data_IF_167408042523
#
_entry.id   IF_167408042523
#
_cell.length_a   1.000
_cell.length_b   1.000
_cell.length_c   1.000
_cell.angle_alpha   90.00
_cell.angle_beta   90.00
_cell.angle_gamma   90.00
#
_symmetry.space_group_name_H-M   'P 1'
#
loop_
_entity.id
_entity.type
_entity.pdbx_description
1 polymer ?
#
# COMPACT_ATOMS: atom_id res chain seq x y z
N UNK A 1 52.80 67.26 -33.17
CA UNK A 1 51.57 66.45 -33.78
C UNK A 1 51.41 64.51 -33.04
N UNK A 2 50.57 64.76 -31.84
CA UNK A 2 50.68 63.63 -31.39
C UNK A 2 49.45 63.03 -31.53
N UNK A 3 49.17 61.71 -31.70
CA UNK A 3 48.39 60.90 -32.25
C UNK A 3 48.16 60.13 -30.92
N UNK A 4 47.05 60.38 -30.43
CA UNK A 4 46.72 59.48 -29.12
C UNK A 4 45.48 58.04 -29.96
N UNK A 5 46.01 57.73 -29.26
CA UNK A 5 45.61 55.70 -29.09
C UNK A 5 44.47 55.75 -28.86
N UNK A 6 43.35 55.08 -29.50
CA UNK A 6 41.98 54.89 -28.79
C UNK A 6 42.12 52.86 -28.53
N UNK A 7 42.22 52.79 -27.44
CA UNK A 7 41.72 51.29 -27.52
C UNK A 7 40.26 50.80 -27.31
N UNK A 8 39.39 50.09 -27.91
CA UNK A 8 38.22 49.70 -27.57
C UNK A 8 38.00 49.01 -26.62
N UNK A 9 37.11 49.47 -25.42
CA UNK A 9 36.48 48.80 -24.39
C UNK A 9 35.18 47.79 -24.96
N UNK A 10 36.01 46.45 -25.09
CA UNK A 10 34.78 45.31 -24.98
C UNK A 10 34.09 44.99 -23.84
N UNK A 11 32.30 45.91 -24.11
CA UNK A 11 31.73 45.54 -22.94
C UNK A 11 31.37 43.52 -22.85
N UNK A 12 32.08 43.45 -22.02
CA UNK A 12 31.59 41.77 -21.89
C UNK A 12 30.16 41.70 -21.04
N UNK A 13 28.96 41.38 -21.98
CA UNK A 13 27.84 41.59 -21.58
C UNK A 13 27.48 39.39 -21.03
N UNK A 14 27.62 39.78 -19.68
CA UNK A 14 27.49 38.41 -18.82
C UNK A 14 25.82 38.18 -18.48
N UNK A 15 25.53 37.23 -19.87
CA UNK A 15 24.18 36.52 -19.51
C UNK A 15 24.39 35.91 -18.22
N UNK A 16 23.44 35.81 -17.10
CA UNK A 16 23.74 35.36 -16.15
C UNK A 16 22.22 34.57 -16.46
N UNK A 17 22.20 33.61 -16.60
CA UNK A 17 20.76 32.71 -16.75
C UNK A 17 20.65 32.33 -15.44
N UNK A 18 19.73 32.82 -14.61
CA UNK A 18 19.18 32.74 -13.21
C UNK A 18 18.22 31.19 -13.97
N UNK A 19 18.49 29.95 -13.58
CA UNK A 19 17.80 28.87 -13.41
C UNK A 19 17.58 28.88 -11.86
N UNK A 20 16.42 29.64 -11.21
CA UNK A 20 15.91 29.38 -10.19
C UNK A 20 14.97 27.89 -10.49
N UNK A 21 16.01 26.55 -10.19
CA UNK A 21 15.47 25.50 -9.66
C UNK A 21 14.99 25.53 -8.57
N UNK A 22 14.17 26.22 -8.41
CA UNK A 22 12.85 26.05 -6.90
C UNK A 22 12.96 24.25 -6.36
N UNK A 23 13.92 24.10 -5.78
CA UNK A 23 14.11 22.69 -4.84
C UNK A 23 12.90 22.29 -3.87
N UNK A 24 12.08 21.58 -4.72
CA UNK A 24 10.81 21.10 -3.93
C UNK A 24 11.08 20.30 -2.74
N UNK A 25 10.10 20.96 -1.72
CA UNK A 25 10.47 20.74 0.04
C UNK A 25 10.47 19.19 0.04
N UNK A 26 10.95 18.22 0.78
CA UNK A 26 11.08 16.95 0.90
C UNK A 26 9.93 16.63 1.67
N UNK A 27 8.83 15.91 1.36
CA UNK A 27 7.56 15.04 1.95
C UNK A 27 6.85 15.43 0.94
N UNK A 28 6.68 16.09 0.21
CA UNK A 28 5.55 16.93 -0.83
C UNK A 28 5.18 15.94 -1.60
N UNK A 29 3.99 15.90 -2.32
CA UNK A 29 3.65 15.43 -3.11
C UNK A 29 4.99 15.49 -4.62
N UNK A 30 5.01 16.83 -4.80
CA UNK A 30 6.07 17.42 -6.01
C UNK A 30 7.26 16.70 -5.93
N UNK A 31 7.54 16.43 -4.46
CA UNK A 31 9.03 16.13 -4.31
C UNK A 31 9.08 14.75 -4.92
N UNK A 32 7.85 13.79 -4.50
CA UNK A 32 8.12 12.48 -4.52
C UNK A 32 8.02 12.57 -6.26
N UNK A 33 6.94 13.09 -7.02
CA UNK A 33 6.80 13.06 -8.19
C UNK A 33 8.05 13.56 -9.23
N UNK A 34 9.14 14.15 -8.04
CA UNK A 34 10.08 14.25 -9.17
C UNK A 34 11.30 12.90 -9.16
N UNK A 35 11.26 12.24 -7.64
CA UNK A 35 11.96 11.03 -7.37
C UNK A 35 11.19 9.73 -8.30
N UNK A 36 9.81 9.99 -8.82
CA UNK A 36 9.39 9.11 -9.36
C UNK A 36 9.56 9.15 -10.84
N UNK A 37 9.85 9.89 -11.42
CA UNK A 37 10.42 10.20 -13.13
C UNK A 37 11.08 9.38 -13.76
N UNK A 38 12.19 8.47 -13.13
CA UNK A 38 12.06 7.45 -13.72
C UNK A 38 11.16 5.76 -13.91
N UNK A 39 10.33 5.92 -13.19
CA UNK A 39 9.12 5.06 -13.18
C UNK A 39 8.09 5.35 -14.20
N UNK A 40 8.66 4.24 -15.30
CA UNK A 40 7.87 4.03 -16.96
C UNK A 40 6.12 4.58 -16.91
N UNK A 41 5.48 4.94 -17.26
CA UNK A 41 4.34 5.45 -17.24
C UNK A 41 4.00 5.84 -16.04
N UNK A 42 4.10 6.86 -15.43
CA UNK A 42 3.57 7.94 -14.26
C UNK A 42 2.53 8.56 -14.99
N UNK A 43 1.70 8.05 -14.11
CA UNK A 43 -0.02 9.38 -14.04
C UNK A 43 0.06 9.73 -13.45
N UNK A 44 -0.56 10.99 -12.98
CA UNK A 44 -1.61 11.78 -12.56
C UNK A 44 -2.72 12.08 -12.63
N UNK A 45 -3.26 11.12 -11.63
CA UNK A 45 -5.41 11.50 -11.53
C UNK A 45 -5.47 12.18 -10.26
N UNK A 46 -6.75 13.39 -10.89
CA UNK A 46 -7.10 14.41 -9.84
C UNK A 46 -8.36 14.25 -9.48
N UNK A 47 -8.98 14.66 -8.38
CA UNK A 47 -10.03 15.21 -8.04
C UNK A 47 -10.11 16.20 -7.11
N UNK A 48 -10.47 17.19 -7.12
CA UNK A 48 -10.76 18.44 -6.46
C UNK A 48 -9.03 19.01 -6.71
N UNK A 49 -8.71 19.54 -5.45
CA UNK A 49 -7.32 18.90 -4.50
C UNK A 49 -6.50 18.22 -4.16
N UNK A 50 -7.17 16.82 -4.40
CA UNK A 50 -6.41 15.57 -4.33
C UNK A 50 -5.71 15.14 -5.47
N UNK A 51 -4.61 14.69 -5.24
CA UNK A 51 -3.96 13.93 -6.58
C UNK A 51 -3.56 12.79 -6.20
N UNK A 52 -3.29 11.61 -7.44
CA UNK A 52 -2.56 10.06 -7.10
C UNK A 52 -1.61 9.98 -7.67
N UNK A 53 -0.40 9.79 -7.83
CA UNK A 53 0.90 9.18 -8.81
C UNK A 53 0.59 7.46 -8.85
N UNK A 54 -0.30 6.76 -10.43
CA UNK A 54 -0.27 5.78 -10.55
C UNK A 54 0.69 5.40 -11.69
N UNK A 55 1.05 4.64 -11.73
CA UNK A 55 1.75 3.38 -13.11
C UNK A 55 1.32 2.54 -13.20
N UNK A 56 0.88 2.30 -14.19
CA UNK A 56 0.28 0.98 -15.35
C UNK A 56 1.75 -0.03 -15.30
N UNK A 57 2.83 -0.01 -15.79
CA UNK A 57 3.73 -0.66 -16.14
C UNK A 57 4.13 -0.86 -14.71
N UNK A 58 4.23 -0.42 -13.67
CA UNK A 58 4.16 -0.88 -12.33
C UNK A 58 3.12 -1.49 -11.75
N UNK A 59 2.13 -2.72 -12.57
CA UNK A 59 1.20 -3.29 -12.02
C UNK A 59 -0.22 -2.31 -11.07
N UNK A 60 -0.19 -1.46 -12.21
CA UNK A 60 -1.32 -0.79 -11.13
C UNK A 60 -1.20 0.22 -9.96
N UNK A 61 0.48 0.54 -10.16
CA UNK A 61 0.32 0.54 -8.42
C UNK A 61 0.40 2.08 -8.37
N UNK A 62 -0.52 2.74 -6.98
CA UNK A 62 -0.29 3.88 -6.64
C UNK A 62 0.69 3.97 -5.53
N UNK A 63 1.82 5.21 -6.32
CA UNK A 63 3.24 5.39 -5.49
C UNK A 63 3.09 6.32 -4.49
N UNK A 64 1.96 7.51 -4.46
CA UNK A 64 2.08 8.33 -3.63
C UNK A 64 0.67 8.96 -3.99
N UNK A 65 0.11 9.78 -2.98
CA UNK A 65 -1.26 10.33 -3.04
C UNK A 65 -0.93 12.02 -2.18
N UNK A 66 -1.65 12.46 -2.47
CA UNK A 66 -1.81 14.00 -2.06
C UNK A 66 -3.33 14.78 -1.43
N UNK A 67 -3.96 15.44 -0.36
CA UNK A 67 -4.77 16.15 -0.49
C UNK A 67 -4.93 17.23 -0.66
N UNK A 68 -3.85 18.26 -0.92
CA UNK A 68 -3.39 19.52 -1.06
C UNK A 68 -2.54 19.52 -2.39
N UNK A 69 -2.89 18.80 -3.07
CA UNK A 69 -1.85 18.89 -4.28
C UNK A 69 -0.23 18.79 -4.45
N UNK A 70 0.09 19.51 -5.39
CA UNK A 70 2.03 19.39 -5.27
C UNK A 70 2.56 19.89 -4.54
N UNK A 71 1.81 20.27 -3.72
CA UNK A 71 2.83 21.46 -2.04
C UNK A 71 2.22 20.69 -0.90
N UNK A 72 1.24 19.78 -1.15
CA UNK A 72 0.47 19.04 0.12
C UNK A 72 1.95 18.04 0.21
N UNK A 73 1.49 17.57 1.64
CA UNK A 73 1.78 16.07 2.39
C UNK A 73 1.98 15.42 1.21
N UNK A 74 2.53 13.93 1.11
CA UNK A 74 2.63 13.09 0.54
C UNK A 74 2.28 12.02 1.07
N UNK A 75 1.34 10.83 1.20
CA UNK A 75 1.30 9.38 2.31
C UNK A 75 1.50 8.41 1.80
N UNK A 76 1.92 8.47 0.87
CA UNK A 76 2.39 7.02 0.62
C UNK A 76 4.25 6.90 0.92
N UNK A 77 4.81 5.65 0.73
CA UNK A 77 6.24 5.69 1.07
C UNK A 77 6.62 4.47 -0.08
N UNK A 78 7.34 4.52 -0.60
CA UNK A 78 8.18 3.53 -1.90
C UNK A 78 9.87 3.60 -1.36
N UNK A 79 10.51 2.83 -1.65
CA UNK A 79 11.69 2.38 -1.96
C UNK A 79 12.58 3.34 -3.15
N UNK A 80 12.73 4.63 -2.58
CA UNK A 80 13.70 5.68 -3.23
C UNK A 80 15.02 5.29 -3.86
N UNK A 81 15.39 4.06 -3.11
CA UNK A 81 16.81 4.17 -3.01
C UNK A 81 16.95 2.64 -4.82
N UNK A 82 16.02 2.32 -4.85
CA UNK A 82 15.82 0.66 -5.72
C UNK A 82 15.80 2.17 -7.00
N UNK A 83 14.93 2.73 -7.31
CA UNK A 83 14.58 3.97 -8.40
C UNK A 83 16.16 4.85 -8.41
N UNK A 84 17.03 5.50 -7.64
CA UNK A 84 17.98 5.98 -7.67
C UNK A 84 19.58 5.30 -8.13
N UNK A 85 19.01 3.95 -7.59
CA UNK A 85 20.47 2.85 -8.24
C UNK A 85 19.98 1.89 -9.49
N UNK A 86 18.55 2.27 -10.02
CA UNK A 86 18.02 1.69 -11.33
C UNK A 86 18.06 0.56 -11.16
N UNK A 87 17.79 -0.23 -9.99
CA UNK A 87 17.42 -1.54 -9.76
C UNK A 87 15.44 -2.08 -9.55
N UNK A 88 14.89 -0.50 -10.19
CA UNK A 88 13.37 -0.56 -9.93
C UNK A 88 12.86 -1.35 -11.07
N UNK A 89 13.06 -1.15 -11.80
CA UNK A 89 12.73 -2.03 -12.73
C UNK A 89 12.80 -3.66 -12.85
N UNK A 90 13.38 -4.12 -12.34
CA UNK A 90 13.95 -5.88 -12.33
C UNK A 90 13.57 -6.25 -10.50
N UNK A 91 12.62 -4.98 -9.47
CA UNK A 91 12.64 -5.67 -8.36
C UNK A 91 11.09 -4.63 -7.93
N UNK A 92 9.84 -4.66 -8.96
CA UNK A 92 9.05 -3.72 -8.59
C UNK A 92 8.16 -4.42 -7.06
N UNK A 93 7.89 -5.86 -7.46
CA UNK A 93 7.47 -6.49 -5.80
C UNK A 93 8.32 -5.14 -4.47
N UNK A 94 9.61 -5.11 -4.45
CA UNK A 94 9.73 -4.75 -3.28
C UNK A 94 10.23 -2.80 -3.58
N UNK A 95 9.24 -2.10 -4.02
CA UNK A 95 9.18 -0.93 -4.27
C UNK A 95 8.57 -0.29 -3.32
N UNK A 96 7.50 -1.00 -2.65
CA UNK A 96 6.44 -0.62 -1.73
C UNK A 96 5.58 0.45 -2.83
N UNK A 97 4.57 0.97 -1.98
CA UNK A 97 3.95 2.24 -3.19
C UNK A 97 2.13 2.46 -1.80
N UNK A 98 1.35 3.22 -2.04
CA UNK A 98 0.49 3.25 -1.23
C UNK A 98 -0.60 2.33 -1.43
N UNK A 99 -0.25 1.58 -2.55
CA UNK A 99 -1.60 0.73 -3.46
C UNK A 99 -0.49 -0.15 -4.18
N UNK A 100 -0.73 -1.49 -3.56
CA UNK A 100 -0.12 -2.74 -4.72
C UNK A 100 -0.93 -3.56 -4.80
N UNK A 101 -0.86 -4.17 -6.16
CA UNK A 101 -1.37 -5.88 -5.47
C UNK A 101 0.13 -6.63 -5.35
N UNK A 102 -0.67 -7.81 -4.83
CA UNK A 102 0.00 -9.23 -3.85
C UNK A 102 -0.44 -10.47 -4.26
N UNK A 103 0.30 -11.41 -3.70
CA UNK A 103 -0.35 -12.75 -3.67
C UNK A 103 -0.15 -13.58 -2.29
N UNK A 104 -1.04 -14.27 -2.07
CA UNK A 104 -0.51 -15.16 -1.07
C UNK A 104 -0.96 -16.46 -1.51
N UNK A 105 0.09 -17.16 -0.16
CA UNK A 105 0.31 -17.65 1.25
C UNK A 105 1.45 -17.12 1.24
N UNK A 106 1.99 -16.63 1.90
CA UNK A 106 3.94 -15.89 1.85
C UNK A 106 4.65 -17.39 2.48
N UNK A 107 3.90 -18.11 3.64
CA UNK A 107 4.98 -19.29 4.43
C UNK A 107 3.91 -20.34 4.01
N UNK A 108 4.22 -21.30 4.22
CA UNK A 108 3.70 -22.47 4.58
C UNK A 108 3.96 -23.71 3.54
N UNK A 109 2.63 -24.84 3.82
CA UNK A 109 3.01 -25.70 2.43
C UNK A 109 2.94 -25.51 1.10
N UNK A 110 2.03 -24.40 1.14
CA UNK A 110 1.58 -24.01 -0.78
C UNK A 110 2.16 -22.27 -0.85
N UNK A 111 3.21 -21.85 -0.32
CA UNK A 111 3.46 -20.90 -0.30
C UNK A 111 4.34 -20.68 -1.44
N UNK A 112 4.69 -19.46 -1.89
CA UNK A 112 4.75 -19.00 -3.65
C UNK A 112 6.35 -18.08 -3.16
N UNK A 113 6.76 -17.89 -2.30
CA UNK A 113 8.02 -17.58 -1.93
C UNK A 113 9.01 -18.12 -1.70
N UNK A 114 9.42 -19.77 -1.59
CA UNK A 114 10.28 -20.22 -1.83
C UNK A 114 10.63 -21.36 -2.84
N UNK A 115 11.32 -21.62 -2.83
CA UNK A 115 12.10 -22.76 -3.92
C UNK A 115 11.41 -24.31 -3.25
N UNK A 116 10.94 -25.10 -4.20
CA UNK A 116 10.91 -26.64 -3.52
C UNK A 116 12.21 -26.82 -2.92
N UNK A 117 11.47 -27.27 -1.77
CA UNK A 117 12.39 -28.59 -0.86
C UNK A 117 13.40 -27.78 -0.41
N UNK A 118 13.42 -26.11 0.16
CA UNK A 118 13.74 -24.99 0.84
C UNK A 118 13.43 -24.82 1.93
N UNK A 119 13.98 -24.76 2.88
CA UNK A 119 13.97 -24.03 4.51
C UNK A 119 13.28 -22.66 4.21
N UNK A 120 12.65 -22.43 4.80
CA UNK A 120 11.49 -21.20 4.97
C UNK A 120 11.64 -20.60 5.85
N UNK A 121 13.26 -19.43 5.90
CA UNK A 121 13.36 -18.65 6.15
C UNK A 121 14.07 -17.65 5.73
N UNK A 122 14.36 -16.49 6.05
CA UNK A 122 14.58 -15.26 5.53
C UNK A 122 15.21 -15.31 4.40
N UNK A 123 16.25 -15.51 4.72
CA UNK A 123 17.85 -15.77 3.55
C UNK A 123 16.84 -16.55 2.26
N UNK A 124 16.09 -17.48 2.49
CA UNK A 124 15.54 -18.18 1.11
C UNK A 124 14.45 -17.38 0.55
N UNK A 125 13.92 -16.55 1.18
CA UNK A 125 12.34 -15.97 0.40
C UNK A 125 12.80 -15.03 -0.46
N UNK A 126 12.06 -15.43 -1.23
CA UNK A 126 12.22 -13.90 -2.77
C UNK A 126 10.40 -14.37 -3.19
N UNK A 127 10.21 -13.02 -3.22
CA UNK A 127 8.59 -12.58 -4.34
C UNK A 127 8.87 -13.57 -5.06
N UNK A 128 7.38 -14.02 -6.13
CA UNK A 128 7.23 -14.57 -7.30
C UNK A 128 8.22 -13.84 -8.78
N UNK A 129 8.61 -14.62 -9.41
CA UNK A 129 9.12 -14.00 -10.65
C UNK A 129 8.37 -12.88 -11.60
N UNK A 130 7.18 -13.28 -12.04
CA UNK A 130 6.23 -12.48 -12.74
C UNK A 130 6.09 -11.07 -11.64
N UNK A 131 5.66 -11.35 -10.39
CA UNK A 131 5.32 -10.28 -9.46
C UNK A 131 6.77 -9.29 -9.18
N UNK A 132 7.69 -9.70 -9.76
CA UNK A 132 9.12 -8.49 -10.09
C UNK A 132 9.30 -7.59 -11.15
N UNK A 133 8.62 -8.61 -12.28
CA UNK A 133 9.06 -8.38 -13.96
C UNK A 133 8.19 -8.09 -15.11
N UNK A 134 6.56 -8.86 -14.44
CA UNK A 134 5.94 -8.43 -15.24
C UNK A 134 5.01 -7.10 -15.36
N UNK A 135 4.80 -6.35 -16.40
CA UNK A 135 4.88 -5.35 -16.84
C UNK A 135 2.64 -5.44 -17.06
N UNK A 136 2.49 -4.76 -16.44
CA UNK A 136 0.81 -4.48 -16.86
C UNK A 136 0.78 -3.03 -18.13
N UNK A 137 -0.33 -3.12 -19.04
CA UNK A 137 -0.70 -2.69 -20.31
C UNK A 137 -2.14 -1.86 -19.75
N UNK A 138 -1.98 -0.40 -20.56
CA UNK A 138 -3.11 -0.07 -20.34
C UNK A 138 -4.57 -0.80 -21.08
N UNK A 139 -5.68 -0.64 -20.37
CA UNK A 139 -7.13 -1.30 -21.19
C UNK A 139 -7.89 -0.61 -21.35
N UNK A 140 -8.28 0.58 -20.26
CA UNK A 140 -9.38 1.43 -20.56
C UNK A 140 -8.89 2.50 -19.24
N UNK A 141 -9.29 3.96 -20.08
CA UNK A 141 -9.27 5.30 -19.20
C UNK A 141 -10.71 6.06 -19.36
N UNK A 142 -10.59 6.52 -18.36
CA UNK A 142 -11.29 7.69 -17.95
C UNK A 142 -10.74 8.76 -17.29
N UNK A 143 -11.54 9.85 -16.74
CA UNK A 143 -10.98 10.94 -16.43
C UNK A 143 -10.91 10.95 -15.05
N UNK A 144 -10.96 9.83 -14.49
CA UNK A 144 -10.79 9.73 -12.86
C UNK A 144 -10.19 7.89 -12.78
N UNK A 145 -10.34 7.33 -13.48
CA UNK A 145 -9.53 6.05 -13.49
C UNK A 145 -8.92 5.59 -14.83
N UNK A 146 -7.86 4.25 -14.17
CA UNK A 146 -7.19 3.36 -15.18
C UNK A 146 -7.38 2.30 -15.19
N UNK A 147 -7.92 1.60 -16.31
CA UNK A 147 -7.62 0.03 -15.95
C UNK A 147 -6.33 -0.56 -16.87
N UNK A 148 -5.72 -1.48 -15.69
CA UNK A 148 -4.49 -2.25 -16.34
C UNK A 148 -4.72 -3.77 -16.52
N UNK A 149 -4.28 -4.28 -17.12
CA UNK A 149 -4.29 -5.97 -17.41
C UNK A 149 -3.13 -6.26 -17.45
N UNK A 150 -2.52 -7.55 -17.25
CA UNK A 150 -1.31 -8.57 -17.42
C UNK A 150 -1.53 -9.92 -16.79
N UNK A 151 -0.74 -10.52 -17.51
CA UNK A 151 -0.94 -12.19 -17.06
C UNK A 151 0.78 -12.83 -16.62
N UNK A 152 0.38 -13.51 -15.73
CA UNK A 152 1.95 -14.06 -14.82
C UNK A 152 1.36 -15.46 -14.62
N UNK A 153 2.58 -15.64 -14.64
CA UNK A 153 2.88 -17.28 -14.06
C UNK A 153 3.31 -17.66 -12.44
N UNK A 154 2.51 -17.56 -11.69
CA UNK A 154 3.03 -17.55 -10.30
C UNK A 154 3.44 -19.70 -9.49
N UNK A 155 4.24 -19.58 -9.36
CA UNK A 155 4.65 -20.70 -8.76
C UNK A 155 4.85 -21.14 -7.29
N UNK A 156 4.17 -22.12 -6.59
CA UNK A 156 4.46 -22.64 -5.56
C UNK A 156 5.71 -23.21 -5.04
N UNK A 157 6.12 -23.31 -3.64
CA UNK A 157 6.96 -24.72 -3.25
C UNK A 157 6.04 -25.90 -3.63
N UNK A 158 5.32 -26.09 -3.20
CA UNK A 158 5.37 -27.74 -3.97
C UNK A 158 5.20 -27.99 -5.73
N UNK A 159 5.70 -26.89 -6.79
CA UNK A 159 5.90 -26.52 -7.85
C UNK A 159 5.03 -26.79 -8.63
N UNK A 160 3.48 -25.98 -8.49
CA UNK A 160 2.34 -26.13 -9.17
C UNK A 160 2.39 -24.68 -9.08
N UNK A 161 2.10 -24.56 -10.96
CA UNK A 161 1.86 -23.16 -11.35
C UNK A 161 0.58 -22.51 -11.96
N UNK A 162 0.44 -21.28 -11.04
CA UNK A 162 -1.09 -20.95 -11.44
C UNK A 162 -0.66 -20.13 -12.71
N UNK A 163 -1.29 -20.17 -14.05
CA UNK A 163 -1.56 -19.37 -15.01
C UNK A 163 -2.76 -18.33 -14.43
N UNK A 164 -2.42 -16.58 -14.23
CA UNK A 164 -3.59 -15.91 -13.68
C UNK A 164 -3.45 -14.53 -15.02
N UNK A 165 -4.86 -14.32 -15.15
CA UNK A 165 -5.00 -12.86 -15.59
C UNK A 165 -5.28 -11.78 -15.24
N UNK A 166 -4.82 -11.00 -14.21
CA UNK A 166 -5.18 -9.75 -13.83
C UNK A 166 -5.33 -8.71 -14.55
N UNK A 167 -6.86 -7.58 -14.18
CA UNK A 167 -7.53 -7.07 -14.46
C UNK A 167 -7.66 -5.98 -13.34
N UNK A 168 -7.30 -4.81 -13.08
CA UNK A 168 -6.57 -3.86 -11.90
C UNK A 168 -7.17 -2.65 -12.94
N UNK A 169 -8.30 -1.51 -12.45
CA UNK A 169 -8.66 -0.63 -11.79
C UNK A 169 -8.51 0.23 -10.51
N UNK A 170 -7.71 1.28 -11.36
CA UNK A 170 -6.77 2.57 -9.98
C UNK A 170 -7.82 3.48 -10.62
N UNK A 171 -8.90 4.18 -9.15
CA UNK A 171 -9.75 5.45 -9.31
C UNK A 171 -9.34 6.49 -8.70
N UNK A 172 -9.27 7.38 -8.90
CA UNK A 172 -8.91 8.47 -7.65
C UNK A 172 -11.02 8.75 -7.66
N UNK A 173 -11.21 9.16 -5.98
CA UNK A 173 -12.61 9.30 -5.83
C UNK A 173 -12.78 10.90 -5.72
N UNK A 174 -13.96 11.26 -5.58
CA UNK A 174 -14.68 12.57 -5.55
C UNK A 174 -15.00 12.59 -4.07
N UNK A 175 -14.74 14.10 -4.19
CA UNK A 175 -15.69 14.36 -2.21
C UNK A 175 -17.30 13.71 -2.23
N UNK A 176 -18.06 13.83 -3.19
CA UNK A 176 -19.44 13.00 -2.76
C UNK A 176 -19.71 11.71 -2.67
N UNK A 177 -18.64 11.18 -3.81
CA UNK A 177 -17.86 9.35 -3.78
C UNK A 177 -17.50 9.34 -2.50
N UNK A 178 -16.98 9.97 -1.79
CA UNK A 178 -16.60 9.71 -0.69
C UNK A 178 -17.39 9.92 0.31
N UNK A 179 -18.35 10.75 0.67
CA UNK A 179 -19.62 11.03 1.59
C UNK A 179 -20.17 10.12 1.25
N UNK A 180 -20.28 9.66 0.14
CA UNK A 180 -21.66 8.54 0.15
C UNK A 180 -20.83 7.44 0.74
N UNK A 181 -19.73 7.08 0.48
CA UNK A 181 -19.44 5.66 0.58
C UNK A 181 -19.08 5.79 2.13
N UNK A 182 -18.58 6.41 2.79
CA UNK A 182 -18.38 6.63 4.52
C UNK A 182 -19.61 6.92 5.19
N UNK A 183 -20.64 7.77 4.77
CA UNK A 183 -22.26 7.99 5.59
C UNK A 183 -21.12 9.66 6.19
N UNK A 184 -20.11 10.26 5.87
CA UNK A 184 -19.71 11.30 6.33
C UNK A 184 -19.55 12.65 5.71
N UNK A 185 -19.22 13.32 6.26
CA UNK A 185 -19.24 15.18 5.20
C UNK A 185 -17.41 15.47 5.63
N UNK A 186 -17.48 16.19 4.50
CA UNK A 186 -15.82 16.50 3.93
C UNK A 186 -15.39 18.21 3.70
N UNK A 187 -16.76 18.47 4.96
CA UNK A 187 -16.80 20.20 5.02
C UNK A 187 -15.28 20.36 6.06
N UNK A 188 -14.56 21.26 5.74
CA UNK A 188 -13.70 21.89 6.50
C UNK A 188 -12.07 20.68 6.96
N UNK A 189 -12.40 20.05 5.82
CA UNK A 189 -11.24 18.50 5.70
C UNK A 189 -10.39 18.74 4.12
N UNK A 190 -8.75 18.38 3.90
CA UNK A 190 -8.69 18.41 3.18
C UNK A 190 -8.85 16.78 3.36
N UNK A 191 -9.26 16.29 2.00
CA UNK A 191 -8.80 14.37 1.31
C UNK A 191 -8.24 14.62 0.70
N UNK A 192 -8.12 13.15 0.29
CA UNK A 192 -7.92 12.15 -0.72
C UNK A 192 -8.48 11.11 -0.20
N UNK A 193 -9.31 10.17 -1.99
CA UNK A 193 -9.38 9.00 -1.50
C UNK A 193 -9.63 8.18 -3.08
N UNK A 194 -8.79 7.02 -2.85
CA UNK A 194 -8.72 6.76 -4.31
C UNK A 194 -9.03 4.79 -3.79
N UNK A 195 -9.32 4.37 -4.69
CA UNK A 195 -9.24 2.91 -5.10
C UNK A 195 -8.56 1.33 -6.15
N UNK A 196 -8.41 0.64 -5.38
CA UNK A 196 -7.50 -0.26 -6.16
C UNK A 196 -8.86 -1.33 -6.05
N UNK A 197 -9.52 -1.91 -7.40
CA UNK A 197 -10.11 -3.47 -8.12
C UNK A 197 -9.26 -4.01 -8.60
N UNK A 198 -9.17 -5.20 -8.40
CA UNK A 198 -8.38 -6.30 -8.84
C UNK A 198 -9.25 -7.56 -9.36
N UNK A 199 -9.44 -8.21 -10.57
CA UNK A 199 -10.31 -9.47 -11.03
C UNK A 199 -8.72 -10.65 -11.14
N UNK A 200 -8.50 -11.37 -10.68
CA UNK A 200 -7.82 -12.35 -11.08
C UNK A 200 -8.69 -13.65 -11.51
N UNK A 201 -8.36 -13.94 -12.58
CA UNK A 201 -9.00 -15.01 -13.97
C UNK A 201 -8.08 -15.95 -13.93
N UNK A 202 -8.46 -17.43 -13.23
CA UNK A 202 -7.72 -18.53 -13.98
C UNK A 202 -6.87 -18.70 -15.56
N UNK A 203 -6.50 -18.38 -16.17
CA UNK A 203 -6.67 -18.64 -17.65
C UNK A 203 -5.14 -19.62 -18.12
N UNK A 204 -5.07 -20.87 -17.25
CA UNK A 204 -4.90 -22.03 -17.42
C UNK A 204 -5.94 -22.67 -18.11
N UNK A 205 -5.35 -23.93 -18.20
CA UNK A 205 -6.14 -25.06 -18.72
C UNK A 205 -6.35 -26.65 -17.50
N UNK A 206 -5.99 -25.97 -16.04
CA UNK A 206 -6.62 -26.98 -15.21
C UNK A 206 -7.53 -26.30 -13.94
N UNK A 207 -8.22 -27.06 -13.39
CA UNK A 207 -9.03 -26.27 -12.24
C UNK A 207 -7.99 -26.37 -10.93
N UNK A 208 -7.75 -25.25 -10.43
CA UNK A 208 -6.89 -24.81 -8.78
C UNK A 208 -7.72 -26.35 -7.67
N UNK A 209 -6.79 -26.66 -7.14
CA UNK A 209 -7.40 -27.28 -5.55
C UNK A 209 -6.93 -27.25 -4.52
N UNK A 210 -7.22 -27.55 -3.38
CA UNK A 210 -6.97 -27.72 -2.35
C UNK A 210 -5.69 -28.10 -1.99
N UNK A 211 -5.54 -29.21 -2.55
CA UNK A 211 -4.70 -30.01 -2.34
C UNK A 211 -3.24 -29.74 -3.28
N UNK A 212 -3.56 -29.00 -3.99
CA UNK A 212 -2.04 -28.29 -4.64
C UNK A 212 -1.74 -27.06 -4.55
N UNK A 213 -2.60 -26.49 -3.68
CA UNK A 213 -2.51 -25.10 -3.44
C UNK A 213 -3.37 -24.24 -3.78
N UNK A 214 -3.98 -22.85 -3.57
CA UNK A 214 -4.76 -21.69 -3.66
C UNK A 214 -3.84 -20.23 -3.53
N UNK A 215 -4.73 -19.49 -4.18
CA UNK A 215 -4.15 -18.04 -4.13
C UNK A 215 -4.85 -17.17 -3.63
N UNK A 216 -4.92 -16.11 -3.37
CA UNK A 216 -5.50 -14.69 -2.88
C UNK A 216 -4.90 -13.46 -3.19
N UNK A 217 -5.56 -13.00 -3.65
CA UNK A 217 -5.46 -12.01 -3.82
C UNK A 217 -4.99 -10.87 -2.70
N UNK A 218 -4.23 -10.09 -2.13
CA UNK A 218 -4.15 -9.27 -1.59
C UNK A 218 -3.29 -8.06 -1.61
N UNK A 219 -3.89 -6.98 -1.31
CA UNK A 219 -3.76 -5.69 -1.24
C UNK A 219 -2.94 -4.96 -0.19
N UNK A 220 -2.22 -4.19 -0.99
CA UNK A 220 -0.92 -3.48 0.51
C UNK A 220 -1.11 -2.01 0.43
N UNK A 221 -1.23 -1.45 0.91
CA UNK A 221 -0.21 -0.38 1.22
C UNK A 221 0.32 0.25 1.87
N UNK A 222 1.60 0.99 1.47
CA UNK A 222 2.98 1.37 2.33
C UNK A 222 2.84 2.95 2.41
N UNK A 223 2.35 3.10 4.06
CA UNK A 223 1.94 4.70 4.44
C UNK A 223 3.35 4.91 5.27
N UNK A 224 3.98 6.05 4.79
CA UNK A 224 5.04 6.85 5.88
C UNK A 224 4.28 7.18 7.13
N UNK A 225 5.51 6.97 8.12
CA UNK A 225 4.70 6.92 9.35
C UNK A 225 5.43 7.88 10.36
N UNK A 226 4.94 8.17 11.97
CA UNK A 226 5.02 8.66 12.83
C UNK A 226 5.60 8.11 13.92
N UNK A 227 5.75 8.68 15.18
CA UNK A 227 5.90 8.07 16.24
C UNK A 227 4.91 7.91 17.21
N UNK A 228 3.71 8.81 16.47
CA UNK A 228 2.84 9.12 17.63
C UNK A 228 1.35 8.16 17.04
N UNK A 229 1.67 7.54 15.28
CA UNK A 229 0.85 6.79 14.70
C UNK A 229 0.48 5.75 15.34
N UNK A 230 -0.94 5.26 15.48
CA UNK A 230 -1.68 4.59 16.23
C UNK A 230 -2.79 3.82 14.90
N UNK A 231 -2.51 2.86 14.85
CA UNK A 231 -3.66 1.87 13.76
C UNK A 231 -5.07 1.43 14.95
N UNK A 232 -6.25 1.74 14.41
CA UNK A 232 -7.16 1.17 14.94
C UNK A 232 -7.76 0.20 13.84
N UNK A 233 -8.12 -0.93 14.41
CA UNK A 233 -9.18 -2.38 13.87
C UNK A 233 -10.42 -2.64 14.55
N UNK A 234 -11.27 -1.90 14.15
CA UNK A 234 -12.80 -2.74 15.06
C UNK A 234 -13.23 -3.72 14.80
N UNK A 235 -13.19 -4.65 15.27
CA UNK A 235 -13.69 -5.80 15.43
C UNK A 235 -15.46 -6.36 15.49
N UNK A 236 -15.72 -7.04 15.47
CA UNK A 236 -17.00 -7.37 14.87
C UNK A 236 -17.31 -8.03 16.45
N UNK A 237 -15.95 -8.38 17.76
CA UNK A 237 -16.42 -8.87 19.11
C UNK A 237 -15.16 -8.62 19.65
N UNK A 238 -14.96 -8.43 20.79
CA UNK A 238 -13.74 -8.95 21.70
C UNK A 238 -13.25 -10.21 21.08
N UNK A 239 -12.06 -10.61 21.64
CA UNK A 239 -10.70 -11.02 21.58
C UNK A 239 -9.31 -10.82 21.87
N UNK A 240 -8.63 -11.96 22.01
CA UNK A 240 -7.06 -11.96 22.11
C UNK A 240 -6.66 -12.44 20.82
N UNK A 241 -7.65 -13.25 19.78
CA UNK A 241 -7.06 -14.12 19.14
C UNK A 241 -6.64 -13.24 17.61
N UNK A 242 -5.88 -12.53 18.10
CA UNK A 242 -4.80 -11.55 17.48
C UNK A 242 -3.80 -11.91 16.50
N UNK A 243 -3.48 -12.99 15.40
CA UNK A 243 -2.49 -13.07 15.17
C UNK A 243 -0.83 -12.39 14.85
N UNK A 244 0.34 -12.59 15.43
CA UNK A 244 1.94 -12.41 15.22
C UNK A 244 2.21 -13.00 14.31
N UNK A 245 3.30 -12.12 13.63
CA UNK A 245 4.21 -12.31 12.78
C UNK A 245 5.57 -11.63 13.00
N UNK A 246 6.50 -12.24 12.83
CA UNK A 246 8.06 -11.70 13.27
C UNK A 246 8.64 -11.91 14.59
N UNK A 247 7.31 -11.01 15.18
CA UNK A 247 8.17 -11.09 16.47
C UNK A 247 6.90 -11.20 17.64
N UNK A 248 6.84 -11.06 18.94
CA UNK A 248 6.09 -11.24 19.26
C UNK A 248 5.32 -9.38 19.65
N UNK A 249 4.22 -9.22 19.68
CA UNK A 249 3.93 -7.65 20.43
C UNK A 249 3.85 -7.98 21.61
N UNK A 250 4.00 -6.59 22.55
CA UNK A 250 3.64 -6.34 24.04
C UNK A 250 2.66 -5.34 23.70
N UNK A 251 2.43 -4.99 25.23
CA UNK A 251 1.04 -4.34 26.07
C UNK A 251 1.54 -2.91 25.42
N UNK A 252 2.70 -2.77 25.44
CA UNK A 252 3.50 -1.53 25.02
C UNK A 252 3.47 -1.26 23.34
N UNK A 253 2.87 -2.24 22.80
CA UNK A 253 2.79 -2.15 20.80
C UNK A 253 1.23 -2.20 20.96
N UNK A 254 0.89 -3.25 21.46
CA UNK A 254 -0.83 -3.86 20.99
C UNK A 254 -1.89 -3.34 21.90
N UNK A 255 -2.74 -2.69 22.43
CA UNK A 255 -3.94 -3.18 23.62
C UNK A 255 -4.92 -3.88 22.46
N UNK A 256 -5.87 -4.12 22.93
CA UNK A 256 -7.49 -4.90 22.96
C UNK A 256 -8.31 -4.30 23.54
N UNK A 257 -9.35 -3.51 23.22
CA UNK A 257 -9.81 -2.05 24.26
C UNK A 257 -11.29 -2.57 23.02
N UNK A 258 -12.64 -2.37 23.85
CA UNK A 258 -13.77 -1.93 23.42
C UNK A 258 -13.97 -2.87 22.05
N UNK A 259 -13.81 -4.02 22.05
CA UNK A 259 -13.60 -4.05 20.17
C UNK A 259 -12.87 -3.96 19.65
N UNK A 260 -12.05 -3.09 19.55
CA UNK A 260 -10.95 -2.51 19.01
C UNK A 260 -10.13 -2.80 19.21
N UNK A 261 -8.63 -3.48 17.91
CA UNK A 261 -7.37 -3.54 18.22
C UNK A 261 -7.05 -2.19 17.85
N UNK A 262 -6.49 -1.79 18.65
CA UNK A 262 -4.88 -0.30 19.04
C UNK A 262 -3.64 -0.98 18.69
N UNK A 263 -2.69 -0.25 17.99
CA UNK A 263 -1.32 -0.80 17.56
C UNK A 263 -0.68 0.06 17.21
N UNK A 264 0.91 0.51 17.79
CA UNK A 264 1.93 1.28 17.35
C UNK A 264 2.64 0.47 16.13
N UNK A 265 2.43 1.50 15.09
CA UNK A 265 2.69 1.53 13.87
C UNK A 265 3.60 2.38 13.62
N UNK A 266 4.74 2.75 14.35
CA UNK A 266 5.68 3.70 14.59
C UNK A 266 7.13 3.68 13.77
N UNK A 267 7.00 2.47 13.00
CA UNK A 267 8.77 1.69 12.26
C UNK A 267 9.76 1.69 13.09
N UNK A 268 9.19 1.29 14.65
CA UNK A 268 10.43 1.69 15.97
C UNK A 268 10.23 0.07 16.38
N UNK A 269 9.76 -1.22 15.65
CA UNK A 269 9.90 -2.28 16.38
C UNK A 269 9.18 -3.90 15.45
N UNK A 270 10.22 -4.16 14.01
CA UNK A 270 9.64 -5.17 13.67
C UNK A 270 8.22 -5.65 13.71
N UNK A 271 7.02 -5.94 13.57
CA UNK A 271 6.32 -6.74 14.19
C UNK A 271 5.44 -6.61 13.05
N UNK A 272 4.35 -7.60 12.94
CA UNK A 272 3.15 -7.52 12.06
C UNK A 272 1.93 -8.32 12.76
N UNK A 273 0.82 -7.52 12.85
CA UNK A 273 -0.46 -8.40 13.33
C UNK A 273 -1.15 -8.60 11.75
N UNK A 274 -2.50 -10.02 12.29
CA UNK A 274 -3.43 -10.16 11.49
C UNK A 274 -4.77 -10.66 12.29
N UNK A 275 -5.84 -10.35 11.44
CA UNK A 275 -7.08 -10.30 11.91
C UNK A 275 -7.97 -11.41 11.36
N UNK A 276 -8.35 -12.63 11.82
CA UNK A 276 -8.93 -13.67 11.64
C UNK A 276 -10.57 -13.28 10.74
N UNK A 277 -11.12 -13.66 9.80
CA UNK A 277 -12.22 -13.38 9.39
C UNK A 277 -13.28 -13.55 10.43
N UNK A 278 -13.51 -13.81 11.06
CA UNK A 278 -14.68 -13.97 12.20
C UNK A 278 -14.59 -12.81 13.28
N UNK A 279 -13.35 -12.09 13.00
CA UNK A 279 -12.96 -11.06 13.76
C UNK A 279 -13.03 -9.80 13.32
N UNK A 280 -13.03 -9.89 11.90
CA UNK A 280 -13.30 -8.96 10.96
C UNK A 280 -14.39 -7.86 10.83
N UNK A 281 -14.02 -6.92 10.99
CA UNK A 281 -14.84 -5.76 10.27
C UNK A 281 -14.23 -5.00 8.69
N UNK A 282 -14.81 -4.81 7.75
CA UNK A 282 -14.29 -4.37 6.55
C UNK A 282 -14.35 -2.94 6.52
N UNK A 283 -13.31 -2.65 7.69
CA UNK A 283 -12.71 -1.15 7.88
C UNK A 283 -11.58 -1.32 8.62
N UNK A 284 -10.28 -0.46 8.60
CA UNK A 284 -9.50 -0.20 9.44
C UNK A 284 -9.35 0.66 9.23
N UNK A 285 -7.99 1.87 10.42
CA UNK A 285 -7.62 2.92 9.95
C UNK A 285 -6.52 3.38 11.13
N UNK A 286 -6.19 4.72 10.71
CA UNK A 286 -4.81 4.83 11.92
C UNK A 286 -4.51 6.36 12.03
N UNK A 287 -4.21 6.83 13.02
CA UNK A 287 -4.44 8.29 13.00
C UNK A 287 -2.81 8.67 14.12
N UNK A 288 -1.95 9.86 13.41
CA UNK A 288 -1.30 10.62 13.70
C UNK A 288 -1.68 12.12 14.55
N UNK A 289 -1.42 12.19 15.32
CA UNK A 289 -1.80 13.60 16.04
C UNK A 289 -0.81 14.60 15.61
N UNK A 290 0.20 14.41 15.69
CA UNK A 290 1.25 15.34 14.73
C UNK A 290 1.11 15.50 13.77
N UNK A 291 0.33 14.97 12.83
CA UNK A 291 0.36 14.94 11.39
C UNK A 291 -1.09 15.79 11.07
N UNK A 292 -1.81 15.62 12.37
CA UNK A 292 -3.65 15.81 11.78
C UNK A 292 -3.78 14.93 11.04
N UNK A 293 -3.68 13.77 11.47
CA UNK A 293 -4.30 12.93 9.95
C UNK A 293 -4.42 11.80 10.58
N UNK A 294 -5.81 11.43 9.53
CA UNK A 294 -6.76 10.06 10.09
C UNK A 294 -6.63 9.27 8.67
N UNK A 295 -6.18 7.99 8.42
CA UNK A 295 -6.51 7.37 7.42
C UNK A 295 -7.66 6.11 8.05
N UNK A 296 -8.15 5.83 6.42
CA UNK A 296 -9.27 4.79 6.70
C UNK A 296 -9.14 4.48 5.56
N UNK A 297 -8.87 2.90 5.80
CA UNK A 297 -8.98 2.08 4.42
C UNK A 297 -10.29 1.20 4.84
N UNK A 298 -10.93 0.74 3.22
CA UNK A 298 -11.92 -0.34 3.64
C UNK A 298 -11.75 -1.02 2.50
N UNK A 299 -12.94 -2.08 1.93
CA UNK A 299 -12.62 -3.01 1.34
C UNK A 299 -13.57 -4.31 1.91
N UNK A 300 -14.05 -4.70 0.24
CA UNK A 300 -14.86 -6.14 0.25
C UNK A 300 -14.35 -6.60 0.76
N UNK A 301 -15.40 -7.80 1.58
CA UNK A 301 -15.26 -8.81 2.71
C UNK A 301 -16.13 -9.97 2.36
N UNK A 302 -15.82 -11.45 2.56
CA UNK A 302 -16.26 -12.66 2.18
C UNK A 302 -16.25 -13.57 3.70
N UNK A 303 -17.43 -13.13 4.35
CA UNK A 303 -17.03 -13.28 6.07
C UNK A 303 -17.15 -15.18 6.59
N UNK A 304 -17.56 -15.98 5.43
CA UNK A 304 -17.13 -17.26 5.39
C UNK A 304 -16.70 -18.10 4.40
N UNK A 305 -15.43 -16.90 3.79
CA UNK A 305 -14.82 -17.11 2.65
C UNK A 305 -13.70 -18.06 3.12
N UNK A 306 -12.76 -18.74 2.45
CA UNK A 306 -11.53 -19.66 2.32
C UNK A 306 -10.40 -18.49 2.78
N UNK A 307 -9.60 -18.74 3.59
CA UNK A 307 -8.37 -17.63 3.92
C UNK A 307 -7.18 -18.56 3.52
N UNK A 308 -6.07 -17.87 2.55
CA UNK A 308 -4.81 -18.68 3.03
C UNK A 308 -4.09 -18.47 4.04
N UNK A 309 -3.33 -19.30 4.75
CA UNK A 309 -2.58 -19.10 5.83
C UNK A 309 -0.81 -19.07 5.48
N UNK A 310 -0.81 -17.45 5.83
CA UNK A 310 0.88 -17.16 5.40
C UNK A 310 1.81 -16.95 6.66
N UNK A 311 0.79 -17.66 8.11
CA UNK A 311 2.31 -18.17 9.26
C UNK A 311 3.05 -19.12 8.98
N UNK A 312 4.11 -19.04 9.18
CA UNK A 312 5.13 -20.29 9.25
C UNK A 312 4.70 -21.40 10.01
N UNK A 313 5.13 -22.65 9.14
CA UNK A 313 4.64 -23.86 10.02
C UNK A 313 3.17 -24.07 10.13
N UNK A 314 2.44 -23.43 10.03
CA UNK A 314 0.99 -23.42 10.05
C UNK A 314 0.45 -25.11 9.57
N UNK A 315 -0.21 -25.63 10.31
CA UNK A 315 -0.89 -26.82 9.86
C UNK A 315 -2.39 -26.62 9.24
N UNK A 316 -2.90 -25.55 9.08
CA UNK A 316 -4.09 -25.12 8.51
C UNK A 316 -3.84 -24.24 7.78
N UNK A 317 -3.77 -24.66 5.94
CA UNK A 317 -3.25 -23.67 5.26
C UNK A 317 -4.21 -22.26 4.44
N UNK A 318 -5.92 -22.90 5.15
CA UNK A 318 -6.94 -22.40 4.87
C UNK A 318 -7.52 -21.48 5.96
N UNK A 319 -6.91 -21.34 7.01
CA UNK A 319 -6.98 -20.59 7.94
C UNK A 319 -6.47 -19.25 8.40
N UNK A 320 -5.91 -18.67 7.14
CA UNK A 320 -5.51 -17.30 7.73
C UNK A 320 -6.25 -16.18 7.93
N UNK A 321 -5.38 -14.88 7.94
CA UNK A 321 -5.99 -13.66 7.93
C UNK A 321 -6.53 -12.73 7.30
N UNK A 322 -7.53 -11.74 7.44
CA UNK A 322 -8.14 -11.09 6.19
C UNK A 322 -7.59 -9.60 6.13
N UNK A 323 -7.26 -9.14 7.79
CA UNK A 323 -6.59 -7.40 7.62
C UNK A 323 -5.37 -8.06 8.08
N UNK A 324 -4.49 -7.42 7.57
CA UNK A 324 -2.94 -7.34 8.09
C UNK A 324 -2.46 -6.10 8.01
N UNK A 325 -1.14 -6.29 9.38
CA UNK A 325 -0.76 -4.54 9.64
C UNK A 325 0.94 -5.03 9.69
N UNK A 326 1.64 -4.58 8.64
CA UNK A 326 2.74 -4.51 8.82
C UNK A 326 3.73 -3.18 9.20
N UNK A 327 3.93 -3.47 10.01
CA UNK A 327 5.41 -2.34 11.31
C UNK A 327 6.43 -2.58 10.45
N UNK A 328 7.60 -1.59 10.05
CA UNK A 328 8.70 -1.99 9.85
C UNK A 328 9.58 -1.37 11.11
N UNK A 329 10.53 -1.58 10.73
CA UNK A 329 12.36 -1.05 11.59
C UNK A 329 12.84 -0.25 10.75
N UNK A 330 13.65 0.88 11.77
CA UNK A 330 14.45 1.36 10.70
C UNK A 330 15.75 1.45 12.35
N UNK A 331 16.71 0.52 12.39
CA UNK A 331 17.22 0.14 12.85
C UNK A 331 18.56 0.02 11.80
N UNK A 332 19.58 0.82 12.54
CA UNK A 332 21.04 1.07 11.46
C UNK A 332 22.28 -0.38 11.89
N UNK A 333 22.12 -1.02 12.83
CA UNK A 333 22.77 -1.40 13.13
C UNK A 333 21.93 -3.16 12.78
N UNK A 334 20.99 -3.29 12.54
CA UNK A 334 19.99 -4.35 12.02
C UNK A 334 20.72 -4.38 10.31
N UNK A 335 21.25 -3.39 10.25
CA UNK A 335 20.88 -3.00 8.51
C UNK A 335 18.78 -3.09 7.99
N UNK A 336 18.37 -2.22 8.90
CA UNK A 336 16.92 -2.13 8.38
C UNK A 336 16.64 -0.86 8.24
N UNK A 337 15.46 -0.28 6.97
CA UNK A 337 15.48 0.65 6.68
C UNK A 337 13.87 0.66 6.47
N UNK A 338 13.02 0.49 6.95
CA UNK A 338 11.45 0.37 6.43
C UNK A 338 10.88 1.34 7.55
N UNK A 339 10.77 2.68 6.85
CA UNK A 339 10.47 3.80 7.76
C UNK A 339 9.11 4.01 7.56
N UNK A 340 8.04 2.95 7.63
CA UNK A 340 6.67 2.80 7.16
C UNK A 340 5.93 1.11 7.48
N UNK A 341 4.62 1.67 7.41
CA UNK A 341 3.62 0.56 8.23
C UNK A 341 2.74 0.09 6.93
N UNK A 342 2.35 -0.91 6.80
CA UNK A 342 1.43 -1.27 5.47
C UNK A 342 -0.41 -1.57 6.29
N UNK A 343 -0.97 -1.16 5.63
CA UNK A 343 -2.48 -1.49 5.50
C UNK A 343 -2.59 -2.82 4.40
N UNK A 344 -3.46 -3.94 5.07
CA UNK A 344 -3.41 -5.08 4.20
C UNK A 344 -4.45 -5.54 4.09
N UNK A 345 -4.87 -6.15 3.37
CA UNK A 345 -6.59 -6.43 3.03
C UNK A 345 -6.48 -7.74 2.15
N UNK A 346 -6.61 -8.86 2.21
CA UNK A 346 -7.16 -10.28 1.28
C UNK A 346 -8.72 -10.63 1.07
N UNK A 347 -7.86 -10.99 -0.46
CA UNK A 347 -9.35 -11.70 -0.62
C UNK A 347 -9.88 -13.08 -0.03
N UNK A 348 -10.84 -13.87 -0.33
CA UNK A 348 -10.95 -15.30 0.13
C UNK A 348 -10.68 -15.87 -1.35
N UNK A 349 -9.61 -17.15 -0.97
CA UNK A 349 -9.28 -17.89 -2.15
C UNK A 349 -10.36 -18.93 -2.25
N UNK A 350 -10.42 -19.13 -3.51
CA UNK A 350 -11.44 -20.19 -4.81
C UNK A 350 -10.62 -21.21 -5.52
N UNK A 351 -11.00 -22.40 -5.56
CA UNK A 351 -10.70 -23.74 -6.59
C UNK A 351 -11.22 -23.10 -7.56
N UNK A 352 -10.23 -22.32 -8.51
CA UNK A 352 -11.04 -21.83 -9.93
C UNK A 352 -11.37 -22.57 -10.85
N UNK A 353 -11.77 -23.27 -11.44
CA UNK A 353 -12.23 -23.54 -12.86
C UNK A 353 -11.01 -22.63 -13.77
N UNK A 354 -11.11 -23.13 -14.92
CA UNK A 354 -10.69 -22.24 -16.22
C UNK A 354 -11.75 -21.26 -16.73
N UNK A 355 -11.05 -19.86 -16.67
CA UNK A 355 -12.04 -18.74 -16.71
C UNK A 355 -12.62 -18.55 -16.04
N UNK A 356 -12.38 -19.14 -14.31
CA UNK A 356 -13.45 -18.55 -13.45
C UNK A 356 -12.28 -17.52 -13.01
N UNK A 357 -12.66 -16.59 -12.33
CA UNK A 357 -12.33 -15.48 -11.66
C UNK A 357 -12.50 -15.22 -10.05
N UNK A 358 -11.69 -14.43 -9.11
CA UNK A 358 -11.87 -14.01 -8.16
C UNK A 358 -12.11 -11.87 -7.81
N UNK A 359 -12.38 -11.39 -7.65
CA UNK A 359 -12.52 -10.29 -7.17
C UNK A 359 -12.17 -9.60 -6.27
N UNK A 360 -11.31 -8.67 -5.60
CA UNK A 360 -10.61 -7.70 -4.27
C UNK A 360 -10.51 -6.18 -4.74
N UNK A 361 -11.25 -5.68 -4.05
CA UNK A 361 -10.92 -3.85 -3.51
C UNK A 361 -10.38 -3.67 -2.29
N UNK A 362 -10.05 -2.62 -2.67
CA UNK A 362 -9.99 -1.77 -1.14
C UNK A 362 -9.46 -0.39 -1.43
N UNK A 363 -10.51 0.34 -0.77
CA UNK A 363 -9.68 1.72 -0.73
C UNK A 363 -9.30 2.52 0.18
N UNK A 364 -8.38 3.26 -0.13
CA UNK A 364 -7.54 4.38 0.91
C UNK A 364 -7.94 5.53 0.79
N UNK A 365 -8.46 6.26 1.82
CA UNK A 365 -8.74 7.96 2.35
C UNK A 365 -7.94 8.33 3.65
N UNK A 366 -7.24 9.92 3.20
CA UNK A 366 -6.66 9.82 3.88
C UNK A 366 -7.34 11.24 4.62
N UNK A 367 -7.43 11.91 5.49
CA UNK A 367 -8.33 13.02 5.91
C UNK A 367 -7.33 14.01 6.57
N UNK A 368 -6.77 15.13 6.52
CA UNK A 368 -5.96 16.38 7.03
C UNK A 368 -6.65 17.54 7.18
N UNK A 369 -6.98 17.57 8.76
CA UNK A 369 -7.55 18.75 9.16
C UNK A 369 -7.65 18.84 10.81
N UNK A 370 -8.58 19.75 11.49
CA UNK A 370 -8.59 19.69 12.49
C UNK A 370 -8.95 18.77 13.07
N UNK A 371 -8.33 18.38 14.34
CA UNK A 371 -8.72 17.43 15.34
C UNK A 371 -10.36 16.79 15.57
N UNK A 372 -11.46 17.95 15.83
CA UNK A 372 -12.62 17.94 15.92
C UNK A 372 -13.21 16.91 14.83
N UNK A 373 -12.87 17.47 13.17
CA UNK A 373 -13.42 16.94 12.49
C UNK A 373 -12.83 15.41 12.19
N UNK A 374 -11.49 15.35 12.45
CA UNK A 374 -11.13 14.48 12.22
C UNK A 374 -12.15 13.06 13.06
N UNK A 375 -12.32 13.62 14.45
CA UNK A 375 -12.93 12.80 15.40
C UNK A 375 -14.13 12.19 15.37
N UNK A 376 -15.08 13.14 14.39
CA UNK A 376 -16.16 13.26 13.93
C UNK A 376 -16.07 11.80 12.53
N UNK A 377 -15.18 11.87 12.05
CA UNK A 377 -14.91 11.10 11.04
C UNK A 377 -15.05 9.64 11.49
N UNK A 378 -14.09 9.52 12.69
CA UNK A 378 -13.64 8.37 12.87
C UNK A 378 -14.69 7.50 14.26
N UNK A 379 -15.16 8.31 14.83
CA UNK A 379 -16.27 7.97 15.48
C UNK A 379 -17.38 7.45 14.29
N UNK A 380 -17.55 8.01 13.32
CA UNK A 380 -18.74 7.53 12.55
C UNK A 380 -18.07 5.86 11.56
N UNK A 381 -17.04 6.08 11.31
CA UNK A 381 -16.40 5.36 10.75
C UNK A 381 -15.59 3.91 11.43
N UNK A 382 -14.95 4.24 12.04
CA UNK A 382 -14.08 3.31 13.05
C UNK A 382 -15.15 2.91 14.65
N UNK A 383 -15.97 3.95 15.01
CA UNK A 383 -16.56 3.52 16.26
C UNK A 383 -15.84 4.18 17.13
N UNK A 384 -14.45 4.80 17.02
CA UNK A 384 -13.82 5.08 17.95
C UNK A 384 -13.69 6.11 18.53
N UNK A 385 -13.55 7.42 19.34
CA UNK A 385 -13.20 8.31 19.84
C UNK A 385 -12.07 8.66 19.82
N UNK A 386 -10.76 9.87 19.19
CA UNK A 386 -9.28 9.67 19.18
C UNK A 386 -9.28 10.17 20.53
N UNK A 387 -9.44 10.51 21.61
CA UNK A 387 -9.74 10.61 22.65
C UNK A 387 -9.54 9.54 23.65
N UNK A 388 -9.79 8.45 22.62
CA UNK A 388 -9.65 7.11 23.89
C UNK A 388 -8.93 6.10 23.19
N UNK A 389 -8.14 6.04 22.15
CA UNK A 389 -6.92 5.31 22.17
C UNK A 389 -5.56 5.56 23.09
N UNK A 390 -5.45 4.48 23.43
CA UNK A 390 -4.77 4.25 24.63
C UNK A 390 -3.50 4.33 24.35
N UNK A 391 -2.56 5.12 25.66
CA UNK A 391 -0.90 5.12 25.93
C UNK A 391 -0.45 4.13 25.66
N UNK A 392 0.98 3.66 25.20
CA UNK A 392 1.78 3.06 24.78
C UNK A 392 2.74 3.16 25.77
#
# INVERSE_FOLDING_TARGET
MDARLFKPFILLVLLISYSCKSEFKKGTFAYQLKQLKPIEGIEVLKSDESMIAVSGPYQGRVFASSSKGLNGRSYGYFNAGLIENNKHSTNIAYLGGESRVWFAPEFGNYSIFFDANVEQIDENMRAPHDLSNVKFKEKTRTEHSITYVGDMNIKNNQNYTFSIGLEREISILNGNQIENSLGINLDQISYVGFSAETTMTNIGNEQWNKETGLLSLWELGCMNTSSDNRVIIPLTRQTDSITEYFTKTTIDRMQIKDGVVFYKADALGLNKIGTPPQFTKNVMGSYSKKNNLLNIVTFNFENNGVYVNSLPENKAPYAGDVINIFNGNVDVSLNQNWPFYEFESSSSAKELAPKQSIFHSQTTYHFEGDFDVLNEISNKVLGVNLNDIPEF
#
